data_IF_036982718553
#
_entry.id   IF_036982718553
#
_cell.length_a   1.000
_cell.length_b   1.000
_cell.length_c   1.000
_cell.angle_alpha   90.00
_cell.angle_beta   90.00
_cell.angle_gamma   90.00
#
_symmetry.space_group_name_H-M   'P 1'
#
loop_
_entity.id
_entity.type
_entity.pdbx_description
1 polymer ?
#
# COMPACT_ATOMS: atom_id res chain seq x y z
N UNK A 1 25.61 -10.68 15.78
CA UNK A 1 24.94 -9.38 16.55
C UNK A 1 23.68 -9.39 15.94
N UNK A 2 22.67 -9.84 16.61
CA UNK A 2 21.22 -9.92 16.35
C UNK A 2 20.26 -8.54 16.88
N UNK A 3 19.63 -8.46 15.76
CA UNK A 3 19.12 -6.82 15.70
C UNK A 3 17.55 -7.14 16.35
N UNK A 4 16.96 -7.29 17.13
CA UNK A 4 15.44 -7.21 17.83
C UNK A 4 15.34 -5.71 17.37
N UNK A 5 13.85 -5.50 16.76
CA UNK A 5 12.82 -6.46 16.54
C UNK A 5 11.71 -6.62 15.47
N UNK A 6 10.95 -6.97 14.83
CA UNK A 6 10.02 -7.05 14.20
C UNK A 6 9.00 -6.84 15.93
N UNK A 7 8.33 -5.72 15.58
CA UNK A 7 7.68 -4.76 16.76
C UNK A 7 6.55 -5.73 16.66
N UNK A 8 5.74 -5.79 17.92
CA UNK A 8 4.40 -6.92 17.75
C UNK A 8 3.96 -5.48 16.33
N UNK A 9 3.31 -6.41 15.62
CA UNK A 9 2.25 -6.01 14.41
C UNK A 9 0.86 -5.86 15.46
N UNK A 10 0.28 -4.95 16.04
CA UNK A 10 -1.00 -4.72 16.51
C UNK A 10 -1.00 -4.46 15.05
N UNK A 11 -2.62 -5.05 14.54
CA UNK A 11 -3.13 -5.26 13.59
C UNK A 11 -3.70 -3.57 13.50
N UNK A 12 -3.34 -2.46 12.54
CA UNK A 12 -3.61 -1.56 12.46
C UNK A 12 -5.52 -1.22 12.34
N UNK A 13 -5.93 0.13 12.91
CA UNK A 13 -7.24 0.06 13.09
C UNK A 13 -7.79 1.44 12.02
N UNK A 14 -8.78 1.32 11.70
CA UNK A 14 -9.09 2.70 10.46
C UNK A 14 -10.48 3.30 11.26
N UNK A 15 -10.19 4.49 11.24
CA UNK A 15 -11.15 5.58 11.67
C UNK A 15 -12.51 6.30 10.62
N UNK A 16 -13.45 6.42 10.33
CA UNK A 16 -14.04 7.14 10.00
C UNK A 16 -14.05 9.10 9.54
N UNK A 17 -13.64 9.14 8.63
CA UNK A 17 -13.35 10.67 8.64
C UNK A 17 -14.70 11.91 9.37
N UNK A 18 -15.77 11.09 9.82
CA UNK A 18 -16.66 12.08 10.38
C UNK A 18 -17.00 11.64 11.82
N UNK A 19 -16.04 10.57 12.72
CA UNK A 19 -15.54 10.31 13.95
C UNK A 19 -16.99 9.25 14.46
N UNK A 20 -17.92 9.16 13.41
CA UNK A 20 -19.20 8.33 14.27
C UNK A 20 -19.62 6.98 13.89
N UNK A 21 -18.57 6.55 13.30
CA UNK A 21 -18.72 5.33 12.90
C UNK A 21 -17.21 4.11 13.85
N UNK A 22 -18.02 3.07 13.67
CA UNK A 22 -17.06 2.18 14.31
C UNK A 22 -15.51 2.04 13.91
N UNK A 23 -14.71 2.20 15.22
CA UNK A 23 -12.89 1.79 14.35
C UNK A 23 -12.85 0.47 13.79
N UNK A 24 -12.25 -0.08 12.60
CA UNK A 24 -12.21 -1.34 11.85
C UNK A 24 -11.15 -1.68 11.71
N UNK A 25 -10.82 -3.19 11.36
CA UNK A 25 -9.69 -3.50 11.09
C UNK A 25 -9.85 -3.45 9.48
N UNK A 26 -8.36 -3.83 8.60
CA UNK A 26 -8.65 -3.46 7.18
C UNK A 26 -9.67 -4.33 6.29
N UNK A 27 -9.57 -5.64 6.77
CA UNK A 27 -10.37 -6.42 5.96
C UNK A 27 -11.97 -6.34 6.14
N UNK A 28 -12.34 -5.44 7.53
CA UNK A 28 -13.74 -5.18 7.87
C UNK A 28 -13.81 -3.95 6.74
N UNK A 29 -12.99 -3.04 6.82
CA UNK A 29 -12.68 -1.56 5.76
C UNK A 29 -13.28 -2.17 4.34
N UNK A 30 -12.43 -2.46 3.79
CA UNK A 30 -12.24 -3.36 2.39
C UNK A 30 -13.56 -4.09 1.95
N UNK A 31 -14.25 -4.74 3.07
CA UNK A 31 -15.48 -5.19 2.62
C UNK A 31 -16.75 -4.19 2.73
N UNK A 32 -16.68 -3.94 3.59
CA UNK A 32 -17.64 -1.90 3.98
C UNK A 32 -17.73 -1.07 3.12
N UNK A 33 -16.67 -0.90 2.33
CA UNK A 33 -16.34 0.11 1.62
C UNK A 33 -16.15 1.58 2.18
N UNK A 34 -17.88 2.10 2.57
CA UNK A 34 -18.21 3.35 2.69
C UNK A 34 -18.53 3.22 4.63
N UNK A 35 -18.39 4.03 5.30
CA UNK A 35 -18.23 4.22 7.10
C UNK A 35 -19.89 4.26 6.71
N UNK A 36 -20.36 3.78 8.08
CA UNK A 36 -22.20 3.48 8.51
C UNK A 36 -22.51 5.08 8.57
N UNK A 37 -21.56 6.05 9.00
CA UNK A 37 -22.18 7.39 8.80
C UNK A 37 -21.29 8.24 7.85
N UNK A 38 -21.44 7.67 6.64
CA UNK A 38 -21.09 8.15 5.02
C UNK A 38 -20.18 8.95 4.87
N UNK A 39 -18.98 8.67 5.94
CA UNK A 39 -17.52 8.91 6.00
C UNK A 39 -16.62 7.72 4.86
N UNK A 40 -15.57 8.54 4.93
CA UNK A 40 -14.63 7.35 4.45
C UNK A 40 -13.77 6.87 5.36
N UNK A 41 -12.84 5.84 5.27
CA UNK A 41 -11.79 5.15 6.35
C UNK A 41 -10.72 5.40 5.97
N UNK A 42 -9.99 6.02 7.17
CA UNK A 42 -8.61 6.04 6.78
C UNK A 42 -7.73 5.82 8.12
N UNK A 43 -6.44 5.41 8.02
CA UNK A 43 -5.58 4.91 9.39
C UNK A 43 -5.65 5.36 10.32
N UNK A 44 -5.92 4.87 11.27
CA UNK A 44 -5.73 5.56 12.44
C UNK A 44 -4.46 6.33 13.34
N UNK A 45 -3.58 5.41 12.00
CA UNK A 45 -1.87 5.84 12.21
C UNK A 45 -0.93 5.78 11.12
N UNK A 46 -0.66 6.66 10.86
CA UNK A 46 0.18 6.18 9.55
C UNK A 46 1.62 5.56 9.45
N UNK A 47 1.67 4.67 9.19
CA UNK A 47 2.84 4.05 8.60
C UNK A 47 3.97 5.30 7.90
N UNK A 48 5.35 5.03 8.92
CA UNK A 48 6.45 6.06 8.41
C UNK A 48 7.52 5.36 8.28
N UNK A 49 8.33 5.63 6.86
CA UNK A 49 9.77 5.15 6.67
C UNK A 49 10.71 6.01 6.47
N UNK A 50 11.46 5.74 7.09
CA UNK A 50 12.72 6.54 7.47
C UNK A 50 13.75 6.95 6.20
N UNK A 51 14.49 7.40 6.39
CA UNK A 51 15.62 7.95 4.82
C UNK A 51 16.42 6.61 4.76
N UNK A 52 16.61 5.31 5.04
CA UNK A 52 17.03 4.23 5.03
C UNK A 52 16.24 3.32 4.06
N UNK A 53 15.03 3.35 4.57
CA UNK A 53 13.60 2.44 3.85
C UNK A 53 13.62 2.89 2.37
N UNK A 54 13.41 4.71 2.35
CA UNK A 54 13.12 4.87 0.99
C UNK A 54 14.30 4.80 0.25
N UNK A 55 15.40 4.69 0.52
CA UNK A 55 16.42 4.32 -0.23
C UNK A 55 16.47 3.20 -0.99
N UNK A 56 16.26 2.02 0.08
CA UNK A 56 15.96 0.77 0.05
C UNK A 56 14.78 0.77 -0.85
N UNK A 57 14.09 1.17 -0.90
CA UNK A 57 12.23 1.11 -1.85
C UNK A 57 12.31 1.40 -2.87
N UNK A 58 13.66 2.71 -3.37
CA UNK A 58 13.62 3.47 -4.42
C UNK A 58 14.52 2.44 -5.70
N UNK A 59 14.82 1.17 -5.43
CA UNK A 59 15.49 0.25 -5.72
C UNK A 59 14.77 -0.82 -6.17
N UNK A 60 13.43 -0.93 -5.88
CA UNK A 60 12.77 -2.34 -5.92
C UNK A 60 12.06 -2.23 -7.39
N UNK A 61 11.38 -3.61 -7.88
CA UNK A 61 10.92 -3.41 -8.86
C UNK A 61 9.74 -3.15 -8.28
N UNK A 62 8.28 -2.73 -9.37
CA UNK A 62 7.12 -2.03 -8.85
C UNK A 62 5.88 -3.35 -8.17
N UNK A 63 6.12 -4.35 -8.56
CA UNK A 63 5.49 -5.28 -7.61
C UNK A 63 5.77 -5.15 -6.04
N UNK A 64 7.24 -5.91 -5.96
CA UNK A 64 8.00 -5.77 -4.61
C UNK A 64 8.03 -4.45 -4.12
N UNK A 65 7.87 -3.08 -4.38
CA UNK A 65 7.68 -1.77 -4.00
C UNK A 65 6.44 -1.65 -3.39
N UNK A 66 5.34 -2.12 -4.12
CA UNK A 66 3.43 -1.91 -3.50
C UNK A 66 3.64 -3.23 -2.67
N UNK A 67 4.42 -4.18 -2.20
CA UNK A 67 3.90 -5.48 -1.20
C UNK A 67 4.72 -4.52 -0.12
N UNK A 68 6.22 -3.87 -0.37
CA UNK A 68 6.43 -3.00 0.92
C UNK A 68 5.77 -2.03 1.81
N UNK A 69 5.18 -1.12 0.37
CA UNK A 69 4.39 -0.38 0.48
C UNK A 69 2.85 -0.13 1.82
N UNK A 70 2.23 -1.39 1.33
CA UNK A 70 1.24 -1.02 1.82
C UNK A 70 0.84 -2.77 2.53
N UNK A 71 2.10 -3.60 2.90
CA UNK A 71 1.81 -4.53 4.25
C UNK A 71 1.75 -3.56 5.58
N UNK A 72 2.43 -2.61 5.96
CA UNK A 72 2.33 -1.57 7.60
C UNK A 72 0.67 -1.36 7.13
N UNK A 73 -0.34 -1.28 6.13
CA UNK A 73 -1.21 -0.91 6.40
C UNK A 73 -2.36 -1.76 6.40
N UNK A 74 -1.82 -2.89 6.11
CA UNK A 74 -2.63 -4.22 5.92
C UNK A 74 -2.42 -4.92 7.38
N UNK A 75 -1.55 -4.86 7.77
CA UNK A 75 -0.63 -5.78 8.84
C UNK A 75 -0.54 -7.08 8.94
N UNK A 76 -1.51 -7.74 9.70
CA UNK A 76 -1.33 -9.31 9.96
C UNK A 76 -2.59 -10.04 9.08
N UNK A 77 -3.46 -9.19 8.79
CA UNK A 77 -4.92 -9.72 7.82
C UNK A 77 -5.07 -10.37 6.94
N UNK A 78 -3.92 -10.34 5.93
CA UNK A 78 -3.36 -11.44 5.06
C UNK A 78 -1.95 -12.07 5.18
N UNK A 79 -1.72 -12.75 5.05
CA UNK A 79 -0.40 -13.92 4.93
C UNK A 79 0.64 -13.02 3.74
N UNK A 80 1.74 -13.23 3.84
CA UNK A 80 2.76 -12.18 3.25
C UNK A 80 3.10 -12.93 1.57
N UNK A 81 2.64 -14.27 2.16
CA UNK A 81 2.76 -14.87 0.59
C UNK A 81 1.35 -14.97 0.02
N UNK A 82 0.06 -15.12 0.37
CA UNK A 82 -1.08 -14.68 -0.28
C UNK A 82 -0.77 -13.30 -0.45
N UNK A 83 -0.71 -12.32 -0.23
CA UNK A 83 -0.78 -10.56 -0.30
C UNK A 83 0.07 -10.50 -1.60
N UNK A 84 1.66 -11.41 -1.31
CA UNK A 84 2.45 -11.39 -2.76
C UNK A 84 2.15 -11.99 -3.99
N UNK A 85 1.62 -12.99 -3.45
CA UNK A 85 1.29 -13.66 -4.62
C UNK A 85 -0.14 -12.62 -5.53
N UNK A 86 -1.26 -12.03 -4.49
CA UNK A 86 -2.13 -11.07 -5.33
C UNK A 86 -1.41 -10.14 -5.98
N UNK A 87 -0.50 -9.34 -5.38
CA UNK A 87 -0.03 -8.40 -6.22
C UNK A 87 0.50 -8.77 -7.56
N UNK A 88 1.72 -9.65 -7.41
CA UNK A 88 1.90 -10.43 -8.68
C UNK A 88 1.22 -10.63 -10.18
N UNK A 89 -0.22 -11.21 -9.35
CA UNK A 89 -1.50 -11.48 -10.12
C UNK A 89 -1.99 -9.93 -10.81
N UNK A 90 -2.15 -9.00 -10.36
CA UNK A 90 -2.36 -7.86 -10.53
C UNK A 90 -2.10 -6.84 -10.94
N UNK A 91 -1.06 -6.90 -11.29
CA UNK A 91 0.06 -6.76 -12.30
C UNK A 91 0.31 -7.04 -13.73
N UNK A 92 0.33 -8.58 -13.34
CA UNK A 92 0.68 -8.98 -14.47
C UNK A 92 0.43 -9.13 -15.80
N UNK A 93 -0.94 -8.08 -15.95
CA UNK A 93 -1.92 -7.97 -17.36
C UNK A 93 -1.20 -6.43 -17.91
N UNK A 94 -0.44 -6.13 -17.20
CA UNK A 94 0.12 -4.36 -17.71
C UNK A 94 0.77 -4.61 -18.84
N UNK A 95 0.64 -3.69 -19.87
CA UNK A 95 1.40 -3.65 -21.17
C UNK A 95 2.82 -3.25 -21.07
N UNK A 96 3.10 -2.84 -19.88
CA UNK A 96 4.40 -1.94 -19.88
C UNK A 96 5.03 -2.52 -19.10
N UNK A 97 6.40 -3.22 -18.75
CA UNK A 97 7.52 -3.73 -17.73
C UNK A 97 7.30 -2.69 -16.63
N UNK A 98 7.33 -1.81 -16.59
CA UNK A 98 7.32 -0.82 -15.30
C UNK A 98 6.00 -0.91 -14.54
N UNK A 99 5.05 -1.57 -15.23
CA UNK A 99 3.61 -0.87 -14.88
C UNK A 99 3.08 0.77 -14.65
N UNK A 100 3.82 1.69 -14.43
CA UNK A 100 3.37 2.90 -14.38
C UNK A 100 4.72 3.75 -14.88
N UNK A 101 5.49 3.66 -16.01
CA UNK A 101 6.51 4.64 -16.51
C UNK A 101 6.47 6.12 -16.30
N UNK A 102 7.72 6.38 -15.80
CA UNK A 102 7.92 8.14 -16.06
C UNK A 102 8.23 8.38 -17.35
N UNK A 103 7.80 9.36 -18.36
CA UNK A 103 7.84 10.01 -19.85
C UNK A 103 8.25 11.32 -19.76
N UNK A 104 9.75 11.41 -19.84
CA UNK A 104 10.05 12.91 -20.65
C UNK A 104 9.70 13.72 -21.18
N UNK A 105 8.75 14.69 -21.29
CA UNK A 105 8.14 15.55 -21.91
C UNK A 105 9.51 16.65 -22.20
N UNK A 106 9.65 16.80 -21.70
CA UNK A 106 11.04 18.44 -21.82
C UNK A 106 11.99 18.35 -20.52
N UNK A 107 12.34 19.67 -20.97
CA UNK A 107 13.69 19.97 -19.65
C UNK A 107 12.78 20.20 -18.13
N UNK A 108 13.23 18.67 -17.83
CA UNK A 108 11.62 18.43 -16.24
C UNK A 108 11.12 18.73 -15.80
N UNK A 109 9.99 17.97 -16.99
CA UNK A 109 8.45 17.50 -17.05
C UNK A 109 8.62 16.43 -17.46
N UNK A 110 8.11 15.74 -16.46
CA UNK A 110 7.91 14.18 -16.57
C UNK A 110 6.28 13.87 -16.71
N UNK A 111 5.54 12.88 -17.09
CA UNK A 111 4.41 12.17 -17.43
C UNK A 111 4.47 11.12 -16.75
N UNK A 112 3.62 10.52 -15.38
CA UNK A 112 3.64 9.17 -15.24
C UNK A 112 2.19 8.54 -15.89
N UNK A 113 2.47 7.19 -16.72
CA UNK A 113 1.60 6.73 -17.74
C UNK A 113 1.38 6.22 -16.74
N UNK A 114 -0.36 6.03 -16.70
CA UNK A 114 -1.23 5.58 -15.82
C UNK A 114 -1.89 4.75 -16.56
N UNK A 115 -2.23 4.27 -17.65
CA UNK A 115 -2.93 3.49 -18.56
C UNK A 115 -2.42 2.31 -19.45
N UNK A 116 -1.51 1.74 -19.08
CA UNK A 116 -0.90 0.56 -19.31
C UNK A 116 -1.65 -1.06 -18.53
N UNK A 117 -2.93 -0.82 -17.57
CA UNK A 117 -3.16 -1.35 -17.83
C UNK A 117 -4.71 -2.04 -18.04
N UNK A 118 -5.03 -3.00 -17.96
CA UNK A 118 -6.73 -3.67 -18.62
C UNK A 118 -7.82 -2.68 -18.60
#
# INVERSE_FOLDING_TARGET
MVGRGFCEIKTLKYVSTRGQAPTLPFDEVLLTGLARDGGLYLPEIWPSFSNADLKHLSKLPYTELAIQIMTPFIGNVISHDDFSSMVEDTYRNFQHPSVAPLKLLDHNQWILELFHGP
#
